data_IF_056251625091
#
_entry.id   IF_056251625091
#
_cell.length_a   1.000
_cell.length_b   1.000
_cell.length_c   1.000
_cell.angle_alpha   90.00
_cell.angle_beta   90.00
_cell.angle_gamma   90.00
#
_symmetry.space_group_name_H-M   'P 1'
#
loop_
_entity.id
_entity.type
_entity.pdbx_description
1 polymer ?
#
# COMPACT_ATOMS: atom_id res chain seq x y z
N UNK A 1 14.67 5.69 10.01
CA UNK A 1 14.44 4.44 10.43
C UNK A 1 13.78 3.74 9.65
N UNK A 2 13.86 2.93 9.19
CA UNK A 2 12.70 1.83 7.96
C UNK A 2 12.16 1.56 8.90
N UNK A 3 10.77 2.11 8.94
CA UNK A 3 9.61 1.34 9.50
C UNK A 3 9.12 0.39 9.39
N UNK A 4 9.40 -1.24 10.01
CA UNK A 4 8.95 -2.18 9.45
C UNK A 4 7.79 -2.18 9.80
N UNK A 5 6.68 -1.85 8.53
CA UNK A 5 4.98 -2.15 8.76
C UNK A 5 4.98 -3.23 8.18
N UNK A 6 4.31 -4.09 8.41
CA UNK A 6 3.42 -5.46 7.70
C UNK A 6 2.47 -5.03 6.85
N UNK A 7 2.62 -5.54 5.19
CA UNK A 7 1.74 -5.04 4.27
C UNK A 7 0.59 -5.19 4.75
N UNK A 8 -0.42 -4.34 4.18
CA UNK A 8 -1.49 -4.66 4.78
C UNK A 8 -2.45 -4.34 3.59
N UNK A 9 -3.58 -4.86 2.85
CA UNK A 9 -4.64 -4.43 1.58
C UNK A 9 -5.18 -3.69 2.01
N UNK A 10 -5.12 -2.72 1.01
CA UNK A 10 -6.05 -1.65 0.76
C UNK A 10 -5.53 -0.40 1.23
N UNK A 11 -4.29 -0.63 1.99
CA UNK A 11 -3.66 0.60 2.99
C UNK A 11 -2.48 1.12 1.74
N UNK A 12 -2.85 2.31 2.11
CA UNK A 12 -1.61 3.55 0.97
C UNK A 12 0.12 3.76 2.21
N UNK A 13 1.00 3.19 1.30
CA UNK A 13 2.50 3.51 1.97
C UNK A 13 3.12 4.76 0.85
N UNK A 14 3.43 5.29 1.46
CA UNK A 14 5.02 6.26 0.53
C UNK A 14 5.97 5.61 0.83
N UNK A 15 6.74 5.29 -0.02
CA UNK A 15 8.40 5.15 0.05
C UNK A 15 9.23 6.70 0.07
N UNK A 16 9.86 6.73 1.71
CA UNK A 16 10.38 8.30 1.57
C UNK A 16 11.98 8.19 1.11
N UNK A 17 12.54 7.22 0.14
CA UNK A 17 13.84 7.10 -0.46
C UNK A 17 13.57 7.79 -1.96
N UNK A 18 12.31 6.85 -2.47
CA UNK A 18 11.90 6.91 -3.76
C UNK A 18 11.20 8.32 -4.13
N UNK A 19 10.51 8.98 -2.58
CA UNK A 19 8.90 9.72 -2.95
C UNK A 19 7.72 9.12 -3.98
N UNK A 20 7.92 8.27 -3.68
CA UNK A 20 6.73 7.64 -4.73
C UNK A 20 5.66 6.83 -3.42
N UNK A 21 4.20 7.28 -3.80
CA UNK A 21 2.89 6.33 -3.56
C UNK A 21 2.71 5.52 -4.07
N UNK A 22 2.10 4.73 -3.02
CA UNK A 22 1.56 3.12 -3.93
C UNK A 22 0.63 2.46 -2.69
N UNK A 23 -0.28 1.87 -2.86
CA UNK A 23 -1.38 0.88 -2.16
C UNK A 23 -1.03 -0.60 -2.05
N UNK A 24 -1.39 -1.25 -0.85
CA UNK A 24 -1.17 -2.83 -1.09
C UNK A 24 -2.50 -3.25 -1.50
N UNK A 25 -2.40 -4.54 -3.05
CA UNK A 25 -3.73 -4.84 -3.36
C UNK A 25 -3.71 -5.99 -2.71
N UNK A 26 -3.04 -7.11 -2.48
CA UNK A 26 -2.63 -8.25 -2.02
C UNK A 26 -1.48 -8.63 -1.76
N UNK A 27 -1.79 -9.87 -0.57
CA UNK A 27 -0.34 -10.72 -0.27
C UNK A 27 -0.77 -12.30 -0.33
N UNK A 28 0.14 -12.63 -0.48
CA UNK A 28 0.28 -14.09 -0.77
C UNK A 28 1.57 -14.77 0.19
N UNK A 29 0.88 -15.05 1.13
CA UNK A 29 1.73 -16.09 2.37
C UNK A 29 2.65 -16.96 1.95
N UNK A 30 2.02 -17.65 0.49
CA UNK A 30 2.76 -19.13 0.35
C UNK A 30 3.83 -18.53 -0.46
N UNK A 31 3.65 -17.62 -1.12
CA UNK A 31 4.72 -16.85 -1.95
C UNK A 31 5.70 -15.82 -1.78
N UNK A 32 5.70 -15.72 -0.53
CA UNK A 32 5.76 -14.34 0.36
C UNK A 32 6.19 -13.18 -0.71
N UNK A 33 4.73 -12.88 -1.35
CA UNK A 33 5.32 -12.02 -2.68
C UNK A 33 4.04 -11.08 -2.09
N UNK A 34 3.66 -9.51 -2.60
CA UNK A 34 2.89 -8.62 -2.44
C UNK A 34 2.29 -7.64 -3.72
N UNK A 35 1.72 -7.78 -4.00
CA UNK A 35 1.04 -6.88 -4.96
C UNK A 35 0.49 -5.74 -4.16
N UNK A 36 1.37 -4.40 -5.11
CA UNK A 36 1.44 -2.87 -5.23
C UNK A 36 1.00 -2.28 -6.44
N UNK A 37 -0.49 -1.54 -6.15
CA UNK A 37 -1.02 -0.39 -6.77
C UNK A 37 -0.04 1.25 -6.49
N UNK A 38 0.31 1.75 -7.66
CA UNK A 38 1.05 2.88 -7.92
C UNK A 38 -0.04 3.87 -8.46
N UNK A 39 -0.02 5.28 -7.97
CA UNK A 39 -0.94 6.16 -8.19
C UNK A 39 -1.04 6.30 -9.74
N UNK A 40 -0.35 5.96 -10.84
CA UNK A 40 -0.45 6.05 -11.65
C UNK A 40 -1.72 4.72 -12.68
N UNK A 41 -1.80 3.59 -11.37
CA UNK A 41 -2.25 2.46 -11.62
C UNK A 41 -1.49 1.37 -12.25
N UNK A 42 -0.04 1.93 -12.24
CA UNK A 42 0.53 0.59 -12.62
C UNK A 42 0.63 -0.34 -11.30
N UNK A 43 0.73 -1.75 -11.61
CA UNK A 43 0.77 -2.84 -10.71
C UNK A 43 2.28 -3.50 -10.61
N UNK A 44 2.99 -3.85 -9.33
CA UNK A 44 4.16 -4.25 -9.34
C UNK A 44 4.07 -5.14 -8.26
N UNK A 45 4.55 -6.57 -8.30
CA UNK A 45 4.90 -7.22 -7.50
C UNK A 45 6.07 -7.19 -6.77
N UNK A 46 6.60 -7.44 -5.59
CA UNK A 46 7.74 -7.06 -4.40
C UNK A 46 7.43 -8.59 -3.41
N UNK A 47 8.89 -9.21 -3.65
CA UNK A 47 8.54 -9.60 -2.28
C UNK A 47 8.90 -9.26 -1.05
N UNK A 48 8.81 -10.30 0.29
CA UNK A 48 8.24 -10.16 1.47
C UNK A 48 9.60 -9.15 2.25
N UNK A 49 10.97 -9.56 1.86
CA UNK A 49 12.28 -9.44 1.78
C UNK A 49 12.41 -7.81 1.36
N UNK A 50 11.88 -7.36 0.24
CA UNK A 50 12.35 -5.92 -0.48
C UNK A 50 11.37 -5.19 0.14
N UNK A 51 10.10 -5.63 0.69
CA UNK A 51 8.93 -5.28 1.55
C UNK A 51 9.78 -4.33 3.16
N UNK A 52 10.31 -5.32 3.52
CA UNK A 52 11.18 -5.07 4.64
C UNK A 52 12.27 -4.12 4.46
N UNK A 53 13.16 -3.98 3.78
CA UNK A 53 14.10 -3.54 2.88
C UNK A 53 13.70 -2.25 2.73
N UNK A 54 12.65 -1.18 2.44
CA UNK A 54 11.75 0.14 2.53
C UNK A 54 11.85 0.77 3.14
N UNK A 55 11.88 2.16 3.34
CA UNK A 55 11.63 3.58 4.31
C UNK A 55 10.31 3.65 3.86
N UNK A 56 9.72 2.62 4.51
CA UNK A 56 7.82 3.29 4.29
C UNK A 56 7.35 4.12 5.56
N UNK A 57 6.16 5.24 4.90
CA UNK A 57 5.55 5.61 5.75
C UNK A 57 4.15 5.24 5.44
N UNK A 58 3.36 4.71 6.30
CA UNK A 58 1.62 4.58 6.12
C UNK A 58 0.97 5.90 5.90
N UNK A 59 0.21 6.47 4.87
CA UNK A 59 -0.70 7.54 4.50
C UNK A 59 -2.01 7.28 4.28
N UNK A 60 -2.43 8.12 4.16
CA UNK A 60 -3.91 8.02 3.70
C UNK A 60 -4.05 8.19 2.16
N UNK A 61 -5.04 8.17 1.61
CA UNK A 61 -4.91 7.61 0.07
C UNK A 61 -4.46 9.25 -0.33
N UNK A 62 -3.53 9.41 -1.10
CA UNK A 62 -2.94 10.47 -1.80
C UNK A 62 -4.08 11.08 -2.76
N UNK A 63 -4.17 12.69 -2.65
CA UNK A 63 -4.70 13.46 -3.35
C UNK A 63 -4.44 13.11 -5.05
N UNK A 64 -5.12 13.12 -6.11
CA UNK A 64 -5.26 13.09 -7.11
C UNK A 64 -5.53 11.22 -7.76
N UNK A 65 -5.28 10.32 -6.64
CA UNK A 65 -5.90 8.98 -7.78
C UNK A 65 -7.46 9.45 -7.76
N UNK A 66 -7.64 8.78 -8.51
CA UNK A 66 -9.05 8.62 -9.32
C UNK A 66 -9.54 6.92 -8.97
N UNK A 67 -9.69 6.03 -7.98
CA UNK A 67 -11.00 4.91 -8.23
C UNK A 67 -12.10 4.97 -9.22
N UNK A 68 -11.60 4.66 -10.36
CA UNK A 68 -13.02 4.56 -11.19
C UNK A 68 -13.56 3.24 -10.28
N UNK A 69 -14.55 3.50 -10.01
CA UNK A 69 -15.37 1.95 -8.85
C UNK A 69 -14.76 1.18 -7.69
N UNK A 70 -14.52 1.99 -6.72
CA UNK A 70 -15.44 1.24 -5.64
C UNK A 70 -15.98 2.17 -4.16
N UNK A 71 -17.00 1.95 -4.26
CA UNK A 71 -18.23 2.42 -3.40
C UNK A 71 -17.94 1.33 -2.14
N UNK A 72 -17.91 2.14 -0.97
CA UNK A 72 -18.18 1.26 0.12
C UNK A 72 -17.35 0.16 1.08
N UNK A 73 -16.88 0.27 2.10
CA UNK A 73 -17.37 1.29 3.76
C UNK A 73 -16.79 1.06 4.65
N UNK A 74 -15.82 1.65 5.57
CA UNK A 74 -16.54 1.40 6.98
C UNK A 74 -16.67 2.90 7.79
N UNK A 75 -18.04 3.24 7.55
CA UNK A 75 -18.62 4.40 9.22
C UNK A 75 -18.69 3.33 10.40
N UNK A 76 -17.43 3.16 11.09
CA UNK A 76 -17.81 2.92 12.47
C UNK A 76 -17.88 3.91 13.43
N UNK A 77 -19.10 4.82 13.26
CA UNK A 77 -19.92 5.61 14.19
C UNK A 77 -19.66 4.71 15.78
N UNK A 78 -19.39 5.27 16.49
CA UNK A 78 -19.80 4.39 17.88
C UNK A 78 -18.97 5.76 18.94
N UNK A 79 -19.37 6.59 19.95
CA UNK A 79 -20.42 6.56 20.78
C UNK A 79 -20.55 7.91 21.34
#
# INVERSE_FOLDING_TARGET
>A
MSRDYEPVPSQWYENLEEEDSFRVLSIDEDSELIEIEYLDGEIEEIDLEAWHEMDLEKIEEPEGWSESDDEDTDEDGKS
#
